data_IF_272015035305
#
_entry.id   IF_272015035305
#
_cell.length_a   1.000
_cell.length_b   1.000
_cell.length_c   1.000
_cell.angle_alpha   90.00
_cell.angle_beta   90.00
_cell.angle_gamma   90.00
#
_symmetry.space_group_name_H-M   'P 1'
#
loop_
_entity.id
_entity.type
_entity.pdbx_description
1 polymer ?
#
# COMPACT_ATOMS: atom_id res chain seq x y z
N UNK A 1 -12.38 -13.95 -11.75
CA UNK A 1 -10.93 -14.76 -11.35
C UNK A 1 -11.13 -13.17 -10.28
N UNK A 2 -10.18 -13.54 -9.34
CA UNK A 2 -9.98 -12.08 -8.37
C UNK A 2 -9.00 -11.25 -8.59
N UNK A 3 -8.25 -11.66 -9.59
CA UNK A 3 -6.39 -10.64 -9.49
C UNK A 3 -6.41 -10.96 -11.39
N UNK A 4 -5.83 -9.84 -11.63
CA UNK A 4 -5.13 -9.88 -12.83
C UNK A 4 -3.94 -10.38 -13.57
N UNK A 5 -3.30 -11.27 -14.24
CA UNK A 5 -1.94 -11.29 -14.55
C UNK A 5 -1.42 -10.02 -14.71
N UNK A 6 0.16 -9.84 -14.75
CA UNK A 6 0.40 -8.74 -14.42
C UNK A 6 1.06 -7.50 -15.02
N UNK A 7 1.04 -8.34 -16.25
CA UNK A 7 1.23 -8.42 -17.89
C UNK A 7 -0.24 -7.13 -18.17
N UNK A 8 -1.66 -7.76 -17.92
CA UNK A 8 -2.65 -6.71 -17.95
C UNK A 8 -2.87 -5.74 -17.19
N UNK A 9 -1.78 -5.49 -16.01
CA UNK A 9 -1.97 -4.90 -15.45
C UNK A 9 -1.40 -3.12 -15.84
N UNK A 10 -2.14 -2.24 -15.68
CA UNK A 10 -1.79 -0.92 -16.57
C UNK A 10 -0.64 -0.28 -15.82
N UNK A 11 -0.36 -0.30 -14.41
CA UNK A 11 0.89 0.51 -13.73
C UNK A 11 1.82 -0.61 -13.58
N UNK A 12 1.93 -2.01 -14.44
CA UNK A 12 3.11 -2.84 -13.99
C UNK A 12 4.56 -2.15 -14.21
N UNK A 13 4.52 -0.86 -14.99
CA UNK A 13 6.15 -0.16 -15.31
C UNK A 13 6.18 -0.36 -13.97
N UNK A 14 5.49 -0.12 -12.68
CA UNK A 14 6.25 0.60 -11.51
C UNK A 14 7.03 -0.70 -10.94
N UNK A 15 6.84 -2.45 -11.60
CA UNK A 15 7.56 -3.32 -10.99
C UNK A 15 8.71 -3.54 -12.04
N UNK A 16 8.48 -2.93 -13.16
CA UNK A 16 9.63 -3.03 -14.31
C UNK A 16 10.71 -2.08 -14.88
N UNK A 17 10.49 -1.40 -13.73
CA UNK A 17 11.36 -0.14 -14.03
C UNK A 17 12.68 -1.03 -13.93
N UNK A 18 13.61 -0.15 -14.93
CA UNK A 18 15.11 -0.72 -15.18
C UNK A 18 15.48 -0.79 -14.20
N UNK A 19 15.67 0.44 -13.40
CA UNK A 19 16.64 1.05 -12.03
C UNK A 19 16.03 0.14 -10.93
N UNK A 20 15.19 -0.15 -10.58
CA UNK A 20 14.41 -1.04 -9.44
C UNK A 20 13.87 -2.27 -9.81
N UNK A 21 14.63 -3.34 -10.43
CA UNK A 21 14.33 -4.84 -11.03
C UNK A 21 13.74 -5.29 -10.05
N UNK A 22 12.34 -6.21 -9.96
CA UNK A 22 12.14 -7.16 -9.09
C UNK A 22 12.31 -8.32 -9.83
N UNK A 23 12.79 -9.11 -9.05
CA UNK A 23 13.05 -10.74 -9.34
C UNK A 23 11.71 -11.04 -9.69
N UNK A 24 11.71 -12.41 -10.73
CA UNK A 24 10.88 -12.82 -11.43
C UNK A 24 9.17 -13.57 -9.93
N UNK A 25 10.09 -14.49 -8.67
CA UNK A 25 9.68 -15.02 -7.77
C UNK A 25 8.89 -14.21 -6.77
N UNK A 26 9.15 -12.62 -6.71
CA UNK A 26 8.41 -11.60 -6.14
C UNK A 26 7.37 -10.74 -7.15
N UNK A 27 7.82 -10.95 -8.12
CA UNK A 27 6.60 -10.46 -9.32
C UNK A 27 5.53 -11.68 -9.37
N UNK A 28 5.83 -12.62 -9.03
CA UNK A 28 4.47 -13.61 -9.08
C UNK A 28 4.08 -13.83 -7.77
N UNK A 29 4.18 -13.25 -6.77
CA UNK A 29 3.23 -12.55 -5.51
C UNK A 29 3.04 -11.11 -5.56
N UNK A 30 3.20 -10.25 -6.76
CA UNK A 30 2.24 -9.19 -6.38
C UNK A 30 0.98 -9.64 -7.49
N UNK A 31 0.03 -9.46 -6.69
CA UNK A 31 -1.37 -9.79 -7.23
C UNK A 31 -2.21 -8.70 -7.54
N UNK A 32 -2.20 -7.85 -8.64
CA UNK A 32 -3.06 -7.08 -9.04
C UNK A 32 -4.59 -7.24 -8.69
N UNK A 33 -5.52 -6.88 -8.33
CA UNK A 33 -7.15 -7.09 -8.44
C UNK A 33 -7.56 -6.76 -9.54
N UNK A 34 -8.66 -7.64 -10.18
CA UNK A 34 -9.52 -7.15 -10.72
C UNK A 34 -10.17 -5.82 -10.20
N UNK A 35 -10.56 -5.16 -11.08
CA UNK A 35 -11.29 -3.83 -11.08
C UNK A 35 -12.65 -4.36 -10.00
N UNK A 36 -13.55 -5.25 -10.23
CA UNK A 36 -14.39 -5.68 -9.26
C UNK A 36 -14.27 -5.88 -7.68
N UNK A 37 -13.10 -6.56 -7.50
CA UNK A 37 -12.45 -7.33 -6.78
C UNK A 37 -11.80 -6.38 -5.75
N UNK A 38 -11.14 -5.59 -6.26
CA UNK A 38 -10.41 -4.24 -5.85
C UNK A 38 -12.03 -3.26 -5.15
N UNK A 39 -12.85 -3.05 -5.79
CA UNK A 39 -14.17 -1.96 -5.31
C UNK A 39 -14.55 -2.56 -4.03
N UNK A 40 -14.48 -4.14 -4.34
CA UNK A 40 -15.12 -4.77 -2.61
C UNK A 40 -14.13 -4.66 -1.78
N UNK A 41 -13.09 -4.92 -2.59
CA UNK A 41 -12.28 -4.80 -1.19
C UNK A 41 -12.22 -3.46 -0.16
N UNK A 42 -12.09 -2.22 -1.21
CA UNK A 42 -11.90 -0.83 -0.37
C UNK A 42 -13.49 -0.43 -0.03
N UNK A 43 -14.60 -0.95 -0.63
CA UNK A 43 -15.76 -0.83 0.13
C UNK A 43 -15.66 -1.59 1.54
N UNK A 44 -15.24 -2.87 1.66
CA UNK A 44 -15.14 -3.12 2.76
C UNK A 44 -14.05 -2.38 4.01
N UNK A 45 -13.25 -2.17 3.39
CA UNK A 45 -11.43 -2.36 4.25
C UNK A 45 -11.57 -0.59 4.49
N UNK A 46 -12.00 0.20 3.42
CA UNK A 46 -11.65 1.57 2.93
C UNK A 46 -12.47 3.09 3.25
N UNK A 47 -13.72 2.90 2.14
CA UNK A 47 -14.51 3.70 2.06
C UNK A 47 -15.41 2.68 1.20
N UNK A 48 -17.53 3.00 1.50
CA UNK A 48 -18.13 2.53 0.83
C UNK A 48 -18.51 3.72 -0.18
N UNK A 49 -18.13 4.54 -0.46
CA UNK A 49 -18.42 5.78 -1.00
C UNK A 49 -17.64 6.73 -1.64
N UNK A 50 -16.21 7.12 -1.01
CA UNK A 50 -15.73 7.92 -1.50
C UNK A 50 -14.74 6.69 -2.91
N UNK A 51 -14.10 7.32 -3.58
CA UNK A 51 -13.20 6.09 -4.60
C UNK A 51 -11.66 6.73 -4.36
N UNK A 52 -11.53 7.45 -3.57
CA UNK A 52 -9.86 7.48 -4.03
C UNK A 52 -9.68 8.40 -2.18
N UNK A 53 -8.47 8.43 -1.86
CA UNK A 53 -7.54 9.24 -0.57
C UNK A 53 -7.95 10.61 -0.04
N UNK A 54 -7.72 11.42 -1.12
CA UNK A 54 -8.22 12.87 -1.62
C UNK A 54 -9.49 13.09 -1.35
N UNK A 55 -10.33 12.39 -1.23
CA UNK A 55 -11.92 12.09 -1.66
C UNK A 55 -12.80 11.30 -0.02
N UNK A 56 -11.89 11.15 0.77
CA UNK A 56 -12.02 10.80 2.13
C UNK A 56 -13.32 11.47 3.09
N UNK A 57 -14.67 11.10 3.35
CA UNK A 57 -15.43 11.58 3.80
C UNK A 57 -15.43 12.15 5.14
N UNK A 58 -15.55 12.74 6.48
CA UNK A 58 -15.80 12.53 7.64
C UNK A 58 -15.91 11.30 8.01
N UNK A 59 -17.38 10.26 7.39
CA UNK A 59 -17.35 9.05 7.85
C UNK A 59 -16.56 8.01 7.77
N UNK A 60 -15.46 8.03 7.26
CA UNK A 60 -14.42 7.36 6.66
C UNK A 60 -13.05 7.25 7.82
N UNK A 61 -12.80 6.07 7.91
CA UNK A 61 -12.06 6.10 9.43
C UNK A 61 -10.61 6.44 9.13
N UNK A 62 -10.15 6.47 8.01
CA UNK A 62 -8.69 7.23 7.78
C UNK A 62 -9.08 8.60 7.98
N UNK A 63 -10.25 9.72 7.87
CA UNK A 63 -10.65 10.82 8.06
C UNK A 63 -10.60 10.73 9.39
N UNK A 64 -10.40 10.05 10.33
CA UNK A 64 -10.37 10.74 11.48
C UNK A 64 -9.05 10.31 12.40
N UNK A 65 -8.81 11.26 12.88
CA UNK A 65 -7.63 11.73 13.55
C UNK A 65 -7.23 10.67 14.85
N UNK A 66 -8.18 9.53 15.22
CA UNK A 66 -7.66 8.93 16.87
C UNK A 66 -7.32 8.00 15.51
N UNK A 67 -7.21 7.66 14.17
CA UNK A 67 -7.36 6.20 13.97
C UNK A 67 -5.37 6.38 13.54
N UNK A 68 -5.10 7.54 13.98
CA UNK A 68 -3.69 7.68 13.41
C UNK A 68 -2.70 7.96 14.97
N UNK A 69 -1.53 7.69 14.82
CA UNK A 69 -0.95 7.77 16.37
C UNK A 69 0.55 8.63 15.92
N UNK A 70 1.12 9.05 14.71
CA UNK A 70 2.19 9.66 14.12
C UNK A 70 2.56 9.54 12.55
N UNK A 71 3.57 10.75 12.29
CA UNK A 71 3.14 11.15 11.20
C UNK A 71 4.94 11.02 10.85
N UNK A 72 5.60 10.38 9.85
CA UNK A 72 7.27 10.25 9.47
C UNK A 72 7.27 10.93 8.26
N UNK A 73 8.42 11.36 7.65
CA UNK A 73 9.44 11.53 6.49
C UNK A 73 9.60 10.06 5.92
N UNK A 74 8.93 9.70 4.58
CA UNK A 74 9.38 8.34 3.47
C UNK A 74 9.98 9.31 2.60
N UNK A 75 9.88 10.07 2.04
CA UNK A 75 10.11 10.51 0.64
C UNK A 75 12.01 10.60 0.69
N UNK A 76 12.62 11.48 1.77
CA UNK A 76 14.15 11.38 1.83
C UNK A 76 14.78 9.69 2.14
N UNK A 77 14.21 9.09 2.61
CA UNK A 77 14.93 7.43 2.79
C UNK A 77 14.11 6.72 1.54
N UNK A 78 13.47 7.11 0.55
CA UNK A 78 13.17 6.79 -1.03
C UNK A 78 13.73 7.31 -2.07
N UNK A 79 14.40 8.69 -1.76
CA UNK A 79 15.45 8.77 -2.36
C UNK A 79 17.12 8.94 -2.33
N UNK A 80 17.07 8.24 -1.15
CA UNK A 80 18.15 7.65 -0.59
C UNK A 80 18.66 6.62 -1.18
N UNK A 81 20.09 5.93 -1.21
CA UNK A 81 20.62 4.56 -2.27
C UNK A 81 20.47 3.11 -0.92
N UNK A 82 20.07 3.78 0.55
CA UNK A 82 18.99 2.51 1.31
C UNK A 82 17.95 2.17 1.07
N UNK A 83 18.04 0.52 0.54
CA UNK A 83 16.80 -0.17 0.19
C UNK A 83 15.78 -0.47 1.11
N UNK A 84 16.04 -0.03 2.32
CA UNK A 84 14.80 -0.41 4.05
C UNK A 84 14.31 0.33 3.57
N UNK A 85 12.72 -0.05 4.13
CA UNK A 85 11.96 0.97 4.82
C UNK A 85 12.49 1.82 5.92
N UNK A 86 11.93 3.35 6.20
CA UNK A 86 12.16 4.15 7.35
C UNK A 86 11.62 2.97 8.40
N UNK A 87 12.87 3.01 9.07
CA UNK A 87 12.60 2.88 10.57
C UNK A 87 11.72 2.39 11.56
N UNK A 88 11.23 3.92 11.51
CA UNK A 88 9.99 3.72 12.43
C UNK A 88 8.39 3.32 11.82
N UNK A 89 8.66 2.84 10.11
CA UNK A 89 7.88 1.93 10.14
C UNK A 89 7.82 0.30 10.25
N UNK A 90 9.42 0.08 10.25
CA UNK A 90 9.27 -1.35 10.54
C UNK A 90 9.01 -1.41 12.44
N UNK A 91 9.25 0.01 13.27
CA UNK A 91 8.76 -0.37 14.41
C UNK A 91 7.86 -0.30 14.60
N UNK A 92 6.72 0.50 14.11
CA UNK A 92 5.22 0.50 13.96
C UNK A 92 4.44 -0.94 14.01
N UNK A 93 5.11 -2.17 12.69
CA UNK A 93 4.51 -2.73 12.57
C UNK A 93 5.16 -4.27 12.94
N UNK A 94 4.40 -5.22 13.35
CA UNK A 94 4.74 -6.50 13.79
C UNK A 94 4.24 -7.06 13.47
N UNK A 95 4.60 -7.14 12.28
CA UNK A 95 3.71 -8.26 11.15
C UNK A 95 5.51 -9.15 10.46
N UNK A 96 4.90 -10.31 10.52
CA UNK A 96 5.73 -11.64 9.85
C UNK A 96 5.62 -11.63 8.58
N UNK A 97 6.60 -11.92 7.73
CA UNK A 97 6.98 -11.86 6.59
C UNK A 97 5.88 -12.45 5.52
N UNK A 98 5.38 -13.15 5.87
CA UNK A 98 4.22 -14.09 5.24
C UNK A 98 3.06 -13.61 5.28
N UNK A 99 2.95 -12.55 6.06
CA UNK A 99 1.49 -11.44 6.25
C UNK A 99 0.84 -11.33 4.73
N UNK A 100 0.02 -11.28 4.41
CA UNK A 100 -0.99 -10.87 3.33
C UNK A 100 -1.58 -9.78 3.08
N UNK A 101 -0.77 -8.52 2.90
CA UNK A 101 -0.86 -6.81 2.54
C UNK A 101 -1.27 -6.48 1.12
N UNK A 102 -2.67 -5.44 1.39
CA UNK A 102 -3.16 -4.98 1.01
C UNK A 102 -2.88 -3.47 0.72
N UNK A 103 -2.10 -3.06 -0.88
CA UNK A 103 -1.89 -1.35 -1.41
C UNK A 103 -2.77 -1.01 -2.01
N UNK A 104 -3.54 -0.48 -0.98
CA UNK A 104 -4.44 -0.02 -1.86
C UNK A 104 -4.61 1.55 -2.73
N UNK A 105 -4.35 2.15 -3.61
CA UNK A 105 -4.15 3.07 -4.39
C UNK A 105 -5.46 4.07 -4.78
N UNK A 106 -6.76 3.29 -4.89
CA UNK A 106 -7.88 3.79 -4.81
C UNK A 106 -8.97 2.80 -4.93
N UNK A 107 -10.05 2.82 -5.03
CA UNK A 107 -11.35 2.21 -5.26
C UNK A 107 -11.22 0.45 -6.31
N UNK A 108 -10.65 1.22 -7.58
CA UNK A 108 -10.67 -0.22 -8.66
C UNK A 108 -9.15 -0.30 -8.71
N UNK A 109 -8.27 -0.03 -8.12
CA UNK A 109 -7.01 -0.08 -7.74
C UNK A 109 -5.96 -0.72 -6.61
N UNK A 110 -6.31 -2.33 -5.89
CA UNK A 110 -5.79 -2.45 -4.67
C UNK A 110 -4.31 -4.01 -5.56
N UNK A 111 -3.40 -3.87 -4.88
CA UNK A 111 -2.62 -5.03 -4.96
C UNK A 111 -2.40 -5.73 -3.80
N UNK A 112 -2.52 -7.36 -4.13
CA UNK A 112 -1.93 -8.10 -2.98
C UNK A 112 -0.93 -8.14 -2.99
N UNK A 113 0.02 -8.68 -1.66
CA UNK A 113 0.70 -9.48 -2.00
C UNK A 113 1.59 -9.72 -0.51
N UNK A 114 2.46 -10.33 -0.32
CA UNK A 114 3.37 -10.54 1.35
C UNK A 114 4.39 -9.18 1.98
N UNK A 115 4.11 -9.29 3.01
CA UNK A 115 4.74 -8.56 3.83
C UNK A 115 6.33 -8.28 3.54
N UNK A 116 6.69 -9.26 3.02
CA UNK A 116 8.27 -9.28 3.18
C UNK A 116 8.62 -8.81 1.77
N UNK A 117 7.41 -9.13 0.49
CA UNK A 117 7.96 -8.77 -0.37
C UNK A 117 7.36 -6.96 -0.85
N UNK A 118 6.67 -6.59 0.07
CA UNK A 118 6.31 -5.24 -0.27
C UNK A 118 7.42 -4.70 0.66
N UNK A 119 8.02 -5.19 1.73
CA UNK A 119 9.13 -4.47 2.39
C UNK A 119 10.71 -4.60 1.57
N UNK A 120 10.79 -5.52 0.71
CA UNK A 120 11.81 -5.28 0.04
C UNK A 120 11.76 -4.18 -1.44
N UNK A 121 10.74 -4.24 -1.91
CA UNK A 121 10.30 -3.40 -3.04
C UNK A 121 9.34 -2.19 -2.95
N UNK A 122 9.60 -1.97 -1.57
CA UNK A 122 8.26 -0.40 -0.99
C UNK A 122 8.59 0.52 -1.78
N UNK A 123 9.69 1.01 -2.64
CA UNK A 123 10.09 2.16 -3.14
C UNK A 123 9.12 1.77 -4.81
N UNK A 124 8.91 0.91 -5.55
CA UNK A 124 8.73 0.50 -6.46
C UNK A 124 7.23 0.98 -6.19
N UNK A 125 6.42 0.33 -5.11
CA UNK A 125 4.98 0.40 -4.43
C UNK A 125 4.72 1.87 -5.29
N UNK A 126 5.30 2.79 -4.47
CA UNK A 126 5.52 4.42 -4.09
C UNK A 126 6.00 4.98 -5.51
N UNK A 127 6.38 4.61 -6.11
CA UNK A 127 6.25 5.33 -7.56
C UNK A 127 4.98 5.62 -8.28
N UNK A 128 3.80 5.62 -7.57
CA UNK A 128 2.95 6.25 -7.53
C UNK A 128 2.42 6.44 -6.07
N UNK A 129 2.47 7.66 -5.75
CA UNK A 129 2.68 7.89 -4.19
C UNK A 129 1.00 8.75 -4.01
N UNK A 130 0.04 8.42 -5.22
CA UNK A 130 -1.44 9.14 -5.20
C UNK A 130 -1.81 8.75 -3.74
N UNK A 131 -1.59 8.80 -2.67
CA UNK A 131 -2.38 8.78 -0.93
C UNK A 131 -2.35 7.49 -0.93
N UNK A 132 -1.74 6.19 -1.18
CA UNK A 132 -1.91 4.47 -1.04
C UNK A 132 -1.80 4.45 0.80
N UNK A 133 -3.08 3.37 0.84
CA UNK A 133 -2.96 3.06 2.27
C UNK A 133 -2.54 1.26 2.14
N UNK A 134 -1.66 1.03 2.58
CA UNK A 134 -1.37 -0.28 3.45
C UNK A 134 -2.00 -0.53 4.41
N UNK A 135 -2.15 -1.83 4.24
CA UNK A 135 -3.07 -2.73 4.99
C UNK A 135 -2.91 -4.13 5.25
N UNK A 136 -2.90 -4.94 6.53
CA UNK A 136 -2.88 -6.30 6.23
C UNK A 136 -3.65 -6.97 6.74
N UNK A 137 -4.19 -8.54 5.97
CA UNK A 137 -4.69 -9.24 6.71
C UNK A 137 -5.14 -9.78 8.16
N UNK A 138 -5.84 -9.18 8.75
CA UNK A 138 -6.07 -9.89 10.56
C UNK A 138 -5.52 -8.80 11.24
N UNK A 139 -4.74 -7.32 10.66
CA UNK A 139 -3.96 -6.78 11.45
C UNK A 139 -5.03 -5.03 11.40
N UNK A 140 -4.47 -4.93 12.85
CA UNK A 140 -5.52 -3.33 13.13
C UNK A 140 -4.64 -2.51 12.34
N UNK A 141 -2.81 -2.56 12.09
CA UNK A 141 -1.94 -1.71 11.57
C UNK A 141 -2.31 -0.88 9.99
N UNK A 142 -2.07 0.37 10.30
CA UNK A 142 -2.19 0.96 8.71
C UNK A 142 -1.42 2.12 8.45
N UNK A 143 -1.11 2.17 7.25
CA UNK A 143 0.00 3.10 6.85
C UNK A 143 -0.88 3.70 5.92
N UNK A 144 -0.67 5.21 5.77
CA UNK A 144 -1.38 6.07 4.50
C UNK A 144 -0.03 6.75 4.00
N UNK A 145 0.47 6.51 2.95
CA UNK A 145 1.29 7.68 2.34
C UNK A 145 0.91 8.88 1.80
N UNK A 146 1.22 9.94 2.20
CA UNK A 146 0.76 11.28 1.45
C UNK A 146 1.76 11.71 0.58
N UNK A 147 1.02 12.54 -0.55
CA UNK A 147 1.91 12.70 -1.31
C UNK A 147 2.60 13.91 -1.36
N UNK A 148 2.94 14.29 0.18
CA UNK A 148 3.99 15.41 0.78
C UNK A 148 5.17 14.45 1.27
N UNK A 149 5.40 13.26 0.70
CA UNK A 149 6.40 12.76 1.53
C UNK A 149 6.19 12.34 2.61
N UNK A 150 4.85 12.41 3.97
CA UNK A 150 4.65 11.51 4.65
C UNK A 150 4.19 10.79 5.07
N UNK A 151 3.81 9.47 5.71
CA UNK A 151 3.45 8.55 5.97
C UNK A 151 3.05 8.45 7.77
N UNK A 152 1.28 8.30 7.37
CA UNK A 152 0.84 8.10 8.75
C UNK A 152 0.92 6.77 9.17
N UNK A 153 1.53 6.42 10.76
CA UNK A 153 1.26 5.33 11.11
C UNK A 153 -0.17 4.66 11.84
N UNK A 154 -0.89 4.37 11.69
CA UNK A 154 -2.60 3.80 12.75
C UNK A 154 -2.89 2.55 12.97
N UNK A 155 -3.83 3.10 13.32
CA UNK A 155 -4.93 1.46 13.51
C UNK A 155 -6.34 1.83 12.76
N UNK A 156 -6.98 0.92 12.32
CA UNK A 156 -8.10 0.66 12.29
C UNK A 156 -9.12 -0.33 13.31
N UNK A 157 -10.24 0.27 13.30
CA UNK A 157 -10.87 -0.85 14.72
C UNK A 157 -11.55 -1.87 13.62
#
# INVERSE_FOLDING_TARGET
MSYLPLDDYQRKWIFTHQSMPVPEEDLAQIKPMTQIRAAQYWKENLSSQSPDAERFSSQDWPSKADSWSNEIDWMAEWESDDEALPQAVLEHIDWQDDVTVYFCYEKYNVIETKWSVFKRHWKNFLFYDDGPILLARRRKEALWFKTNGKVKLGTHD
#
